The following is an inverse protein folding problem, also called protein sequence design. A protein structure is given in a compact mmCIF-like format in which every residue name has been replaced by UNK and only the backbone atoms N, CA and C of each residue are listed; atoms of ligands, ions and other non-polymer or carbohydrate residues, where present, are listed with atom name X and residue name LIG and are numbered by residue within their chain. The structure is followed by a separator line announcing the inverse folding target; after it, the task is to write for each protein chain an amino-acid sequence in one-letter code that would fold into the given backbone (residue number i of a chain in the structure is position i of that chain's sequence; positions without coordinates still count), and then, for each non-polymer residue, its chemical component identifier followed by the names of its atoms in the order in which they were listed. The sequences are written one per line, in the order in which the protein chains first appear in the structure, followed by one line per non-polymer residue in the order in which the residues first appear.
data_IF_808126788220
#
_entry.id   IF_808126788220
#
_cell.length_a   1.000
_cell.length_b   1.000
_cell.length_c   1.000
_cell.angle_alpha   90.00
_cell.angle_beta   90.00
_cell.angle_gamma   90.00
#
_symmetry.space_group_name_H-M   'P 1'
#
loop_
_entity.id
_entity.type
_entity.pdbx_description
1 polymer ?
#
# COMPACT_ATOMS: atom_id res chain seq x y z
N UNK A 1 -19.95 -18.48 14.44
CA UNK A 1 -19.28 -17.38 15.01
C UNK A 1 -17.97 -17.81 15.22
N UNK A 2 -17.37 -17.99 13.82
CA UNK A 2 -16.33 -18.19 13.60
C UNK A 2 -14.98 -17.27 12.58
N UNK A 3 -15.22 -16.49 12.55
CA UNK A 3 -15.40 -14.75 12.16
C UNK A 3 -14.19 -14.00 12.53
N UNK A 4 -15.00 -13.50 13.43
CA UNK A 4 -13.91 -12.90 14.38
C UNK A 4 -12.66 -13.50 15.01
N UNK A 5 -12.04 -14.50 15.09
CA UNK A 5 -10.90 -14.92 15.77
C UNK A 5 -10.04 -15.25 14.61
N UNK A 6 -10.55 -15.13 12.87
CA UNK A 6 -9.59 -15.48 11.93
C UNK A 6 -9.19 -14.06 11.39
N UNK A 7 -10.59 -12.98 11.31
CA UNK A 7 -10.19 -11.08 11.44
C UNK A 7 -8.93 -11.20 12.41
N UNK A 8 -9.04 -11.78 13.75
CA UNK A 8 -8.24 -10.96 14.62
C UNK A 8 -7.14 -11.88 14.61
N UNK A 9 -6.76 -12.88 14.07
CA UNK A 9 -5.56 -13.17 13.60
C UNK A 9 -4.76 -13.29 12.69
N UNK A 10 -5.25 -12.21 11.91
CA UNK A 10 -4.34 -11.58 10.87
C UNK A 10 -4.88 -9.53 11.35
N UNK A 11 -4.79 -9.30 12.47
CA UNK A 11 -4.74 -8.13 13.45
C UNK A 11 -2.71 -8.52 12.64
N UNK A 12 -2.50 -7.54 11.99
CA UNK A 12 -1.56 -6.52 11.89
C UNK A 12 -0.05 -6.79 13.52
N UNK A 13 0.79 -7.61 12.52
CA UNK A 13 1.93 -7.81 13.44
C UNK A 13 2.20 -6.56 14.06
N UNK A 14 2.61 -6.17 15.29
CA UNK A 14 3.35 -5.27 15.88
C UNK A 14 4.26 -4.50 14.96
N UNK A 15 4.08 -2.98 14.57
CA UNK A 15 5.05 -1.99 13.79
C UNK A 15 6.95 -2.27 14.15
N UNK A 16 7.14 -3.49 13.37
CA UNK A 16 8.14 -3.83 12.83
C UNK A 16 8.08 -2.77 11.58
N UNK A 17 9.66 -1.59 11.92
CA UNK A 17 9.91 -0.40 11.08
C UNK A 17 9.43 -0.59 9.82
N UNK A 18 8.58 0.09 8.74
CA UNK A 18 8.07 -0.22 7.73
C UNK A 18 9.78 -0.33 6.42
N UNK A 19 9.87 -1.40 5.96
CA UNK A 19 11.16 -1.53 5.18
C UNK A 19 11.21 -0.55 4.19
N UNK A 20 12.88 -0.45 3.88
CA UNK A 20 13.36 0.84 2.59
C UNK A 20 12.68 0.44 1.73
N UNK A 21 12.02 -0.88 1.09
CA UNK A 21 11.11 -0.81 0.06
C UNK A 21 9.68 0.00 -0.33
N UNK A 22 9.32 -0.78 1.42
CA UNK A 22 7.88 -0.07 1.67
C UNK A 22 7.71 1.72 1.60
N UNK A 23 9.20 1.74 2.39
CA UNK A 23 9.31 3.37 2.35
C UNK A 23 9.62 3.93 0.96
N UNK A 24 10.01 3.64 0.18
CA UNK A 24 10.52 4.21 -1.46
C UNK A 24 9.44 4.24 -2.20
N UNK A 25 8.49 3.41 -1.74
CA UNK A 25 7.20 2.66 -2.81
C UNK A 25 5.85 4.06 -2.12
N UNK A 26 6.02 4.46 -0.82
CA UNK A 26 5.34 5.35 0.06
C UNK A 26 5.56 6.63 -0.68
N UNK A 27 6.60 6.74 -0.71
CA UNK A 27 7.59 8.06 -1.54
C UNK A 27 6.95 8.42 -2.99
N UNK A 28 6.91 7.63 -4.16
CA UNK A 28 5.75 7.56 -4.84
C UNK A 28 4.63 8.07 -4.70
N UNK A 29 4.13 7.45 -4.02
CA UNK A 29 2.82 7.53 -3.76
C UNK A 29 2.27 9.28 -3.34
N UNK A 30 3.27 9.83 -2.06
CA UNK A 30 3.62 10.85 -1.73
C UNK A 30 3.19 11.88 -3.13
N UNK A 31 4.47 11.54 -3.67
CA UNK A 31 4.39 12.14 -5.28
C UNK A 31 3.66 12.61 -6.24
N UNK A 32 2.93 11.98 -6.38
CA UNK A 32 1.49 11.49 -7.06
C UNK A 32 0.27 12.24 -6.47
N UNK A 33 0.17 12.12 -4.78
CA UNK A 33 -0.54 12.73 -4.31
C UNK A 33 -0.72 14.17 -4.15
N UNK A 34 -2.04 14.75 -4.89
CA UNK A 34 -2.07 16.09 -4.61
C UNK A 34 -2.50 16.42 -3.51
N UNK A 35 -3.64 15.57 -2.57
CA UNK A 35 -4.31 16.48 -1.58
C UNK A 35 -5.21 14.66 -0.92
N UNK A 36 -5.52 14.38 0.25
CA UNK A 36 -6.39 13.98 1.13
C UNK A 36 -7.36 14.61 1.82
N UNK A 37 -8.43 13.84 1.43
CA UNK A 37 -9.50 13.98 2.70
C UNK A 37 -9.45 13.15 3.55
N UNK A 38 -10.40 13.13 4.78
CA UNK A 38 -10.27 14.00 5.54
C UNK A 38 -8.63 14.25 6.46
N UNK A 39 -8.05 15.71 6.30
CA UNK A 39 -6.62 15.80 6.86
C UNK A 39 -6.66 15.42 7.74
N UNK A 40 -7.23 15.81 8.80
CA UNK A 40 -6.85 15.12 10.18
C UNK A 40 -6.50 13.82 10.29
N UNK A 41 -6.63 12.94 10.09
CA UNK A 41 -6.85 11.02 9.99
C UNK A 41 -5.19 11.25 9.52
N UNK A 42 -5.59 11.75 8.32
CA UNK A 42 -4.12 11.54 7.63
C UNK A 42 -2.63 11.93 7.74
N UNK A 43 -2.47 13.66 8.16
CA UNK A 43 -1.70 14.66 8.61
C UNK A 43 -0.64 14.15 9.32
N UNK A 44 -1.03 13.45 10.71
CA UNK A 44 -0.12 12.73 11.09
C UNK A 44 0.76 11.53 10.86
N UNK A 45 0.34 10.42 10.10
CA UNK A 45 0.87 9.32 9.53
C UNK A 45 1.50 9.88 8.37
N UNK A 46 1.31 11.04 7.80
CA UNK A 46 2.60 11.49 6.58
C UNK A 46 3.20 12.45 7.03
N UNK A 47 3.37 13.04 8.12
CA UNK A 47 4.58 13.91 8.83
C UNK A 47 5.36 12.44 9.80
N UNK A 48 4.92 11.29 10.45
CA UNK A 48 5.68 10.72 10.45
C UNK A 48 6.62 9.82 9.43
N UNK A 49 5.91 9.76 8.56
CA UNK A 49 6.28 9.14 6.93
C UNK A 49 7.24 9.55 6.59
N UNK A 50 7.08 11.21 6.52
CA UNK A 50 8.46 12.22 5.93
C UNK A 50 9.28 12.10 6.81
N UNK A 51 9.70 11.88 8.10
CA UNK A 51 10.65 11.84 9.34
C UNK A 51 10.98 10.89 9.09
N UNK A 52 10.54 9.40 8.92
CA UNK A 52 10.96 8.15 8.72
C UNK A 52 12.04 8.16 7.41
N UNK A 53 11.53 8.71 5.82
CA UNK A 53 12.32 8.81 4.83
C UNK A 53 13.52 9.63 5.14
N UNK A 54 13.71 11.08 5.76
CA UNK A 54 14.64 11.62 6.01
C UNK A 54 15.44 10.55 6.96
N UNK A 55 15.09 9.96 7.70
CA UNK A 55 16.19 9.11 8.69
C UNK A 55 16.77 8.31 8.11
N UNK A 56 16.29 7.70 7.07
CA UNK A 56 17.03 6.86 5.75
C UNK A 56 17.37 7.31 4.80
N UNK A 57 18.37 8.62 4.66
CA UNK A 57 18.94 9.17 4.04
C UNK A 57 18.74 9.27 2.27
N UNK A 58 17.47 9.61 2.39
CA UNK A 58 17.36 10.04 0.91
C UNK A 58 17.01 8.46 0.07
N UNK A 59 16.07 7.94 0.45
CA UNK A 59 15.19 6.94 -0.94
C UNK A 59 14.68 7.57 -1.72
N UNK A 60 15.34 6.77 -2.95
CA UNK A 60 14.83 6.97 -4.08
C UNK A 60 13.26 6.42 -4.40
N UNK A 61 12.18 7.43 -4.78
CA UNK A 61 10.56 6.87 -4.61
C UNK A 61 10.78 6.10 -6.11
N UNK A 62 10.04 4.50 -5.42
CA UNK A 62 10.01 3.63 -6.07
C UNK A 62 8.66 3.28 -6.96
N UNK A 63 8.93 2.81 -8.08
CA UNK A 63 7.75 2.71 -9.27
C UNK A 63 7.17 1.68 -8.64
N UNK A 64 5.35 1.82 -8.25
CA UNK A 64 4.23 0.39 -7.96
C UNK A 64 4.85 -0.73 -8.75
N UNK A 65 4.90 -2.04 -8.38
CA UNK A 65 5.35 -2.87 -9.03
C UNK A 65 6.46 -3.28 -9.67
N UNK A 66 7.15 -2.71 -9.07
CA UNK A 66 9.15 -3.00 -8.94
C UNK A 66 9.68 -2.99 -8.16
N UNK A 67 11.09 -3.96 -8.05
CA UNK A 67 11.56 -3.55 -7.00
C UNK A 67 12.85 -2.54 -6.76
N UNK A 68 13.00 -1.83 -5.62
CA UNK A 68 13.55 -1.12 -5.66
C UNK A 68 15.41 -1.90 -5.47
N UNK A 69 15.92 -1.01 -6.24
CA UNK A 69 17.86 -1.42 -5.94
C UNK A 69 18.51 -0.13 -5.38
N UNK A 70 18.83 -0.84 -4.07
CA UNK A 70 19.34 0.58 -2.95
C UNK A 70 20.31 0.97 -3.17
N UNK A 71 21.58 0.01 -4.48
CA UNK A 71 22.85 0.72 -4.35
C UNK A 71 23.99 -0.08 -3.92
N UNK A 72 23.23 -0.82 -3.01
CA UNK A 72 24.37 -1.56 -1.69
C UNK A 72 24.23 -2.82 -2.32
N UNK A 73 23.80 -3.36 -3.33
CA UNK A 73 23.73 -4.67 -3.96
C UNK A 73 22.41 -5.56 -3.32
N UNK A 74 21.69 -5.07 -2.69
CA UNK A 74 20.08 -5.05 -1.77
C UNK A 74 19.04 -4.90 -2.30
N UNK A 75 18.07 -6.07 -3.07
CA UNK A 75 16.78 -5.35 -3.98
C UNK A 75 16.17 -5.51 -3.11
N UNK A 76 14.69 -5.14 -2.94
CA UNK A 76 13.55 -4.27 -2.38
C UNK A 76 12.69 -5.61 -2.96
N UNK A 77 11.31 -5.83 -1.53
CA UNK A 77 10.44 -6.09 -2.42
C UNK A 77 9.39 -5.76 -2.90
N UNK A 78 9.18 -6.08 -4.44
CA UNK A 78 7.94 -5.39 -4.90
C UNK A 78 7.32 -5.43 -4.40
N UNK A 79 6.35 -6.36 -3.43
CA UNK A 79 5.07 -6.52 -2.64
C UNK A 79 5.27 -5.38 -1.66
N UNK A 80 6.27 -5.32 -1.11
CA UNK A 80 6.92 -3.48 -0.05
C UNK A 80 6.43 -2.18 -0.57
N UNK A 81 6.98 -2.26 -1.72
CA UNK A 81 6.90 -1.00 -2.62
C UNK A 81 5.86 -0.95 -2.85
N UNK A 82 4.80 -2.05 -3.20
CA UNK A 82 3.24 -1.45 -4.23
C UNK A 82 2.63 -0.89 -2.66
N UNK A 83 3.09 -1.97 -1.29
CA UNK A 83 2.27 -1.71 -0.08
C UNK A 83 2.69 -0.10 0.49
N UNK A 84 3.81 0.45 0.62
CA UNK A 84 4.02 1.87 0.71
C UNK A 84 3.43 2.75 -0.26
N UNK A 85 3.37 2.42 -2.02
CA UNK A 85 2.57 3.45 -2.50
C UNK A 85 1.05 3.01 -2.18
N UNK A 86 0.36 1.86 -2.16
CA UNK A 86 -1.40 1.93 -1.96
C UNK A 86 -1.62 2.15 -0.27
N UNK A 87 -0.76 2.07 1.02
CA UNK A 87 -1.06 2.60 1.75
C UNK A 87 -1.00 4.01 2.06
N UNK A 88 -0.52 4.84 0.61
CA UNK A 88 -0.64 6.76 0.49
C UNK A 88 -1.98 6.40 -0.72
N UNK A 89 -1.36 6.16 -1.52
CA UNK A 89 -2.47 6.12 -2.50
C UNK A 89 -3.97 5.69 -2.67
N UNK A 90 -4.17 4.34 -1.63
CA UNK A 90 -4.98 3.77 -1.90
C UNK A 90 -6.51 4.76 -0.72
N UNK A 91 -7.69 4.11 -1.43
CA UNK A 91 -8.70 4.68 -1.14
C UNK A 91 -9.94 3.21 -0.62
N UNK A 92 -10.58 3.01 0.32
CA UNK A 92 -11.34 1.79 0.37
C UNK A 92 -12.55 2.57 0.51
N UNK A 93 -13.27 1.75 0.10
CA UNK A 93 -15.25 1.94 -0.14
C UNK A 93 -15.52 0.49 -0.80
N UNK A 94 -17.21 0.59 -0.69
CA UNK A 94 -17.78 -0.67 -0.69
C UNK A 94 -17.77 -1.62 -1.69
N UNK A 95 -17.17 -1.49 -2.59
CA UNK A 95 -16.67 -2.00 -3.97
C UNK A 95 -15.36 -2.72 -4.32
N UNK A 96 -14.27 -1.99 -3.35
CA UNK A 96 -13.38 -2.73 -3.25
C UNK A 96 -12.05 -1.88 -2.19
N UNK A 97 -10.78 -2.17 -2.22
CA UNK A 97 -9.70 -1.63 -2.70
C UNK A 97 -9.08 -0.71 -3.78
N UNK A 98 -9.18 0.67 -3.76
CA UNK A 98 -8.55 1.59 -5.07
C UNK A 98 -7.53 2.07 -4.96
N UNK A 99 -7.02 2.12 -6.14
CA UNK A 99 -5.53 3.16 -6.01
C UNK A 99 -5.16 3.53 -7.87
N UNK A 100 -4.57 4.47 -7.82
CA UNK A 100 -4.61 5.70 -8.57
C UNK A 100 -2.94 5.10 -9.15
N UNK A 101 -2.79 4.55 -10.36
CA UNK A 101 -1.16 4.13 -10.81
C UNK A 101 -1.34 4.71 -12.15
N UNK A 102 0.12 5.00 -12.12
CA UNK A 102 0.55 6.31 -13.77
C UNK A 102 0.85 4.50 -14.79
N UNK A 103 0.17 5.27 -15.54
CA UNK A 103 -0.58 4.52 -16.90
C UNK A 103 1.11 3.05 -17.40
N UNK A 104 2.13 3.50 -16.60
CA UNK A 104 3.38 3.35 -17.82
C UNK A 104 3.72 2.30 -16.48
N UNK A 105 3.32 2.06 -15.15
CA UNK A 105 3.35 1.35 -14.11
C UNK A 105 2.75 0.39 -14.40
N UNK A 106 1.07 0.46 -14.65
CA UNK A 106 0.11 -0.44 -14.79
C UNK A 106 0.12 -1.93 -15.08
N UNK A 107 0.78 -1.99 -15.96
CA UNK A 107 1.98 -3.45 -16.82
C UNK A 107 2.29 -4.12 -15.71
N UNK A 108 3.13 -3.63 -14.79
CA UNK A 108 3.69 -3.70 -13.64
C UNK A 108 3.26 -4.32 -12.18
N UNK A 109 2.30 -3.89 -12.26
CA UNK A 109 1.49 -4.27 -11.09
C UNK A 109 0.50 -4.96 -11.48
N UNK A 110 -0.27 -5.09 -12.71
CA UNK A 110 -0.47 -5.97 -12.92
C UNK A 110 -0.28 -7.94 -13.10
N UNK A 111 1.02 -7.33 -13.98
CA UNK A 111 2.10 -8.75 -13.24
C UNK A 111 2.36 -9.02 -12.16
N UNK A 112 2.70 -8.13 -10.89
CA UNK A 112 3.07 -8.85 -9.66
C UNK A 112 2.21 -9.22 -9.02
N UNK A 113 0.40 -8.90 -9.24
CA UNK A 113 -0.54 -9.45 -9.00
C UNK A 113 -1.54 -9.87 -9.45
N UNK A 114 -0.65 -11.01 -10.82
CA UNK A 114 -1.13 -11.63 -12.12
C UNK A 114 -1.83 -13.18 -11.70
N UNK A 115 -1.81 -13.52 -10.23
CA UNK A 115 -2.54 -14.72 -9.48
C UNK A 115 -3.99 -13.84 -8.65
N UNK A 116 -4.40 -12.66 -9.24
CA UNK A 116 -5.31 -12.47 -8.38
C UNK A 116 -6.44 -11.48 -9.33
N UNK A 117 -7.97 -11.24 -8.99
CA UNK A 117 -8.79 -11.39 -9.76
C UNK A 117 -8.68 -9.39 -9.52
N UNK A 118 -8.25 -8.54 -10.49
CA UNK A 118 -8.16 -7.36 -10.46
C UNK A 118 -9.18 -6.84 -11.61
N UNK A 119 -8.90 -5.28 -11.07
CA UNK A 119 -9.88 -4.59 -12.28
C UNK A 119 -9.15 -3.29 -12.48
N UNK A 120 -8.98 -3.32 -13.91
CA UNK A 120 -7.86 -2.52 -14.31
C UNK A 120 -8.77 -1.39 -15.07
N UNK A 121 -9.03 -0.09 -14.66
CA UNK A 121 -9.98 0.76 -15.19
C UNK A 121 -8.94 2.30 -15.13
N UNK A 122 -9.60 2.85 -16.51
CA UNK A 122 -8.57 4.11 -16.48
C UNK A 122 -7.27 4.92 -15.76
N UNK A 123 -6.62 4.09 -15.69
CA UNK A 123 -5.57 5.20 -14.68
C UNK A 123 -5.88 4.02 -13.30
N UNK A 124 -6.51 3.18 -13.04
CA UNK A 124 -6.98 2.65 -11.51
C UNK A 124 -7.59 1.39 -11.78
N UNK A 125 -6.77 0.79 -10.18
CA UNK A 125 -6.54 -0.74 -9.96
C UNK A 125 -7.58 -0.85 -8.87
N UNK A 126 -8.27 -1.87 -8.85
CA UNK A 126 -9.51 -2.04 -8.06
C UNK A 126 -8.66 -3.72 -7.42
N UNK A 127 -9.13 -3.81 -6.17
CA UNK A 127 -8.89 -5.29 -5.73
C UNK A 127 -10.49 -4.97 -5.13
N UNK A 128 -11.22 -6.07 -5.63
CA UNK A 128 -12.72 -6.22 -5.29
C UNK A 128 -12.57 -7.29 -3.56
N UNK A 129 -13.68 -6.71 -3.09
CA UNK A 129 -13.76 -7.43 -1.76
C UNK A 129 -13.42 -8.71 -1.10
N UNK A 130 -13.97 -9.43 -2.17
CA UNK A 130 -13.41 -11.30 -1.82
C UNK A 130 -12.03 -11.22 -2.16
N UNK A 131 -11.00 -10.54 -2.95
CA UNK A 131 -9.37 -10.72 -2.62
C UNK A 131 -8.84 -9.84 -1.70
N UNK A 132 -9.34 -9.00 -1.24
CA UNK A 132 -8.45 -8.05 0.13
C UNK A 132 -7.87 -9.10 1.17
N UNK A 133 -8.16 -10.37 1.52
CA UNK A 133 -7.83 -10.93 2.24
C UNK A 133 -6.51 -11.51 1.72
N UNK A 134 -6.36 -11.42 0.78
CA UNK A 134 -5.38 -12.75 0.03
C UNK A 134 -4.40 -11.06 -0.98
N UNK A 135 -4.96 -9.97 -1.09
CA UNK A 135 -4.19 -8.99 -1.15
C UNK A 135 -3.34 -8.32 -0.04
N UNK A 136 -3.78 -8.40 0.90
CA UNK A 136 -3.17 -8.01 2.38
C UNK A 136 -2.25 -8.92 2.79
N UNK A 137 -2.31 -10.17 2.55
CA UNK A 137 -0.88 -11.10 3.04
C UNK A 137 0.11 -10.84 2.01
N UNK A 138 0.16 -10.38 1.04
CA UNK A 138 1.29 -9.90 0.20
C UNK A 138 1.58 -8.49 0.20
N UNK A 139 0.80 -7.71 0.16
CA UNK A 139 1.05 -6.06 0.27
C UNK A 139 0.74 -5.52 1.49
N UNK A 140 1.74 -5.58 2.19
CA UNK A 140 1.87 -4.80 3.53
C UNK A 140 1.22 -3.50 3.44
N UNK A 141 -0.39 -3.02 4.25
CA UNK A 141 -0.60 -1.99 4.17
C UNK A 141 -0.70 -1.29 5.34
N UNK A 142 -0.39 -0.27 5.81
CA UNK A 142 0.13 0.53 6.63
C UNK A 142 -0.62 2.44 7.13
N UNK A 143 -0.79 2.17 7.74
CA UNK A 143 -1.22 3.53 8.26
C UNK A 143 -3.04 3.66 8.28
N UNK A 144 -3.55 5.26 8.13
CA UNK A 144 -4.88 5.18 8.39
C UNK A 144 -5.72 4.10 7.04
N UNK A 145 -5.36 4.03 6.04
CA UNK A 145 -6.54 2.96 5.28
C UNK A 145 -6.24 1.49 5.64
N UNK A 146 -5.35 1.08 6.65
CA UNK A 146 -5.30 -0.32 6.69
C UNK A 146 -6.54 -0.22 8.26
N UNK A 147 -6.31 0.43 8.75
CA UNK A 147 -7.81 0.88 9.86
C UNK A 147 -9.36 0.86 9.31
N UNK A 148 -9.23 1.73 8.44
CA UNK A 148 -10.53 1.80 7.34
C UNK A 148 -10.99 0.54 7.00
N UNK A 149 -9.70 -0.56 6.13
CA UNK A 149 -10.16 -1.38 5.81
C UNK A 149 -10.81 -2.40 6.89
N UNK A 150 -10.29 -2.43 7.76
CA UNK A 150 -10.30 -3.85 9.11
C UNK A 150 -11.53 -2.66 9.69
N UNK A 151 -11.87 -1.34 9.56
CA UNK A 151 -13.06 -1.12 10.79
C UNK A 151 -14.62 -1.88 9.79
N UNK A 152 -13.99 -1.45 7.82
CA UNK A 152 -15.24 -1.53 7.09
C UNK A 152 -15.46 -3.17 6.51
N UNK A 153 -14.53 -4.18 6.77
CA UNK A 153 -14.69 -5.56 6.08
C UNK A 153 -14.80 -6.20 7.17
N UNK A 154 -14.93 -5.66 8.26
CA UNK A 154 -15.79 -6.05 10.09
C UNK A 154 -17.11 -5.97 10.23
N UNK A 155 -17.68 -5.68 8.72
CA UNK A 155 -19.05 -5.19 9.01
C UNK A 155 -20.37 -6.02 8.23
#
# INVERSE_FOLDING_TARGET
MLTDEVLKRFAIQPVDLPSAAWLAGAAAGLEVRKHRSPQWMWKPFIEDLLDLMVHHGGLEPANPGTSPDFGDGAIGSAYDALGGYVSVMGEFCPEGLYFKVPVECQADVARLLSSRHLYVSSGEIVIPPHEIPSFLRLVPIHGPLSDTIVEEALI
#
